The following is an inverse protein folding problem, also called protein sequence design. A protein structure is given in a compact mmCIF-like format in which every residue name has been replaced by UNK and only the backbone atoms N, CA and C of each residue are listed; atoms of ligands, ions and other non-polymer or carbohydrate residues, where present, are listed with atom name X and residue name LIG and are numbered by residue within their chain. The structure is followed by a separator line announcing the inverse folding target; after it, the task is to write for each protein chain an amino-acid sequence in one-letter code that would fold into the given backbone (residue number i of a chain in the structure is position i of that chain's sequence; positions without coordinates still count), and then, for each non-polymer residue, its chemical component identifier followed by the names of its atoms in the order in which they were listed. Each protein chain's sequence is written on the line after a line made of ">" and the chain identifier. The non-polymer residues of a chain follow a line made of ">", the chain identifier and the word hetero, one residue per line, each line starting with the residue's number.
data_IF_753423462355
#
_entry.id   IF_753423462355
#
_cell.length_a   1.000
_cell.length_b   1.000
_cell.length_c   1.000
_cell.angle_alpha   90.00
_cell.angle_beta   90.00
_cell.angle_gamma   90.00
#
_symmetry.space_group_name_H-M   'P 1'
#
loop_
_entity.id
_entity.type
_entity.pdbx_description
1 polymer ?
#
# COMPACT_ATOMS: atom_id res chain seq x y z
N UNK A 1 -17.37 -17.62 -60.99
CA UNK A 1 -18.84 -17.60 -60.67
C UNK A 1 -18.48 -19.19 -60.02
N UNK A 2 -19.23 -19.19 -58.72
CA UNK A 2 -20.04 -20.35 -57.96
C UNK A 2 -20.73 -19.70 -56.40
N UNK A 3 -21.56 -20.00 -56.68
CA UNK A 3 -22.75 -19.16 -55.20
C UNK A 3 -22.78 -20.30 -54.21
N UNK A 4 -22.24 -19.81 -52.96
CA UNK A 4 -22.36 -20.78 -52.04
C UNK A 4 -23.53 -20.07 -50.75
N UNK A 5 -24.57 -20.01 -51.40
CA UNK A 5 -25.72 -19.62 -50.52
C UNK A 5 -26.11 -20.32 -49.42
N UNK A 6 -25.68 -20.16 -48.00
CA UNK A 6 -26.49 -20.59 -46.98
C UNK A 6 -26.93 -19.97 -45.78
N UNK A 7 -28.25 -20.13 -46.25
CA UNK A 7 -29.49 -20.03 -45.13
C UNK A 7 -29.23 -19.28 -43.50
N UNK A 8 -29.82 -18.34 -43.53
CA UNK A 8 -30.06 -17.46 -42.08
C UNK A 8 -31.13 -18.81 -41.80
N UNK A 9 -30.96 -18.51 -40.28
CA UNK A 9 -31.74 -19.00 -39.21
C UNK A 9 -31.44 -18.37 -38.01
N UNK A 10 -32.66 -17.28 -37.73
CA UNK A 10 -33.05 -16.22 -36.52
C UNK A 10 -33.40 -17.13 -35.58
N UNK A 11 -33.18 -17.30 -34.22
CA UNK A 11 -33.87 -18.04 -33.19
C UNK A 11 -33.88 -16.70 -32.18
N UNK A 12 -35.32 -16.01 -32.21
CA UNK A 12 -35.49 -15.24 -30.89
C UNK A 12 -36.06 -15.84 -29.90
N UNK A 13 -35.52 -16.07 -28.99
CA UNK A 13 -35.93 -16.92 -27.61
C UNK A 13 -36.50 -15.64 -26.79
N UNK A 14 -37.85 -15.13 -27.02
CA UNK A 14 -38.57 -14.15 -25.52
C UNK A 14 -38.65 -15.36 -24.83
N UNK A 15 -37.93 -14.67 -23.31
CA UNK A 15 -38.58 -15.12 -22.06
C UNK A 15 -39.24 -14.42 -21.12
N UNK A 16 -40.85 -14.16 -21.78
CA UNK A 16 -41.52 -13.50 -20.62
C UNK A 16 -41.91 -13.83 -19.30
N UNK A 17 -41.59 -13.07 -18.46
CA UNK A 17 -41.51 -13.15 -17.12
C UNK A 17 -43.04 -12.77 -16.67
N UNK A 18 -43.50 -14.06 -15.84
CA UNK A 18 -44.82 -14.39 -15.40
C UNK A 18 -45.47 -12.40 -14.10
N UNK A 19 -46.05 -11.91 -14.07
CA UNK A 19 -46.58 -10.87 -13.46
C UNK A 19 -46.52 -11.71 -11.38
N UNK A 20 -46.10 -10.54 -10.79
CA UNK A 20 -46.11 -10.90 -9.30
C UNK A 20 -47.48 -10.36 -8.81
N UNK A 21 -48.53 -10.72 -8.27
CA UNK A 21 -49.33 -9.74 -7.67
C UNK A 21 -49.32 -9.37 -6.56
N UNK A 22 -50.42 -7.85 -6.28
CA UNK A 22 -49.93 -6.86 -5.33
C UNK A 22 -49.79 -7.21 -3.88
N UNK A 23 -49.39 -7.35 -3.12
CA UNK A 23 -49.40 -7.36 -1.59
C UNK A 23 -50.56 -6.56 -0.99
N UNK A 24 -51.25 -6.90 -0.28
CA UNK A 24 -52.52 -7.14 0.52
C UNK A 24 -52.05 -6.01 1.69
N UNK A 25 -53.30 -4.75 1.53
CA UNK A 25 -53.55 -3.76 2.88
C UNK A 25 -53.58 -3.65 3.84
N UNK A 26 -52.59 -4.08 4.83
CA UNK A 26 -53.55 -4.29 5.90
C UNK A 26 -53.82 -2.75 6.59
N UNK A 27 -55.73 -2.87 6.90
CA UNK A 27 -56.12 -1.89 7.68
C UNK A 27 -55.53 -0.91 8.78
N UNK A 28 -55.55 0.33 8.98
CA UNK A 28 -55.70 1.08 10.27
C UNK A 28 -56.43 0.84 11.38
N UNK A 29 -55.80 0.59 12.50
CA UNK A 29 -56.80 0.61 13.99
C UNK A 29 -56.61 2.02 14.45
N UNK A 30 -57.29 2.92 14.40
CA UNK A 30 -57.29 4.57 15.05
C UNK A 30 -57.37 3.92 16.87
N UNK A 31 -56.96 5.01 17.62
CA UNK A 31 -57.99 5.60 19.07
C UNK A 31 -56.52 5.13 19.98
N UNK A 32 -56.57 6.10 20.94
CA UNK A 32 -56.36 7.24 21.06
C UNK A 32 -55.29 8.30 22.11
N UNK A 33 -55.50 9.44 22.84
CA UNK A 33 -54.49 9.72 23.35
C UNK A 33 -54.49 9.88 24.71
N UNK A 34 -53.60 10.55 25.37
CA UNK A 34 -53.25 11.52 26.43
C UNK A 34 -52.99 10.79 28.12
N UNK A 35 -51.64 10.72 28.68
CA UNK A 35 -51.18 11.45 29.80
C UNK A 35 -50.32 12.15 29.91
N UNK A 36 -50.27 13.61 31.17
CA UNK A 36 -49.40 14.75 30.89
C UNK A 36 -48.34 14.27 32.10
N UNK A 37 -47.33 15.29 32.24
CA UNK A 37 -46.06 15.33 32.81
C UNK A 37 -45.45 14.53 33.99
N UNK A 38 -45.21 15.24 34.76
CA UNK A 38 -44.10 16.29 34.94
C UNK A 38 -42.94 16.48 35.31
N UNK A 39 -42.66 17.95 35.03
CA UNK A 39 -41.11 18.83 35.22
C UNK A 39 -40.84 18.07 36.47
N UNK A 40 -39.70 18.18 36.53
CA UNK A 40 -38.69 18.27 37.46
C UNK A 40 -37.19 18.39 37.92
N UNK A 41 -36.50 19.39 38.66
CA UNK A 41 -35.47 20.37 38.39
C UNK A 41 -33.84 19.73 38.84
N UNK A 42 -33.36 20.91 38.16
CA UNK A 42 -32.10 20.90 38.69
C UNK A 42 -31.67 20.87 39.80
N UNK A 43 -31.28 20.04 40.35
CA UNK A 43 -30.49 19.96 41.84
C UNK A 43 -29.49 19.57 41.69
N UNK A 44 -27.88 20.59 41.95
CA UNK A 44 -26.81 20.32 42.01
C UNK A 44 -26.42 19.91 43.62
N UNK A 45 -25.12 18.88 43.04
CA UNK A 45 -24.81 17.90 44.45
C UNK A 45 -23.86 18.77 44.67
N UNK A 46 -23.44 19.04 46.11
CA UNK A 46 -22.55 20.07 46.44
C UNK A 46 -21.10 19.38 47.06
N UNK A 47 -20.04 20.19 47.13
CA UNK A 47 -18.70 19.88 47.15
C UNK A 47 -18.39 19.40 48.45
N UNK A 48 -17.53 18.16 48.39
CA UNK A 48 -17.21 17.53 49.37
C UNK A 48 -15.51 17.17 49.10
N UNK A 49 -14.83 18.07 50.47
CA UNK A 49 -13.60 17.58 50.61
C UNK A 49 -12.37 16.70 49.95
N UNK A 50 -11.69 17.71 49.75
CA UNK A 50 -9.48 17.77 49.48
C UNK A 50 -9.50 16.36 50.27
N UNK A 51 -8.59 15.75 50.61
CA UNK A 51 -7.61 15.32 51.57
C UNK A 51 -6.62 15.54 51.13
N UNK A 52 -5.44 15.33 51.97
CA UNK A 52 -4.16 16.17 51.86
C UNK A 52 -3.07 14.89 50.99
N UNK A 53 -2.84 15.69 50.61
CA UNK A 53 -1.23 15.04 49.58
C UNK A 53 -0.33 14.39 50.82
N UNK A 54 -0.17 13.55 50.17
CA UNK A 54 0.58 12.71 51.23
C UNK A 54 1.69 12.48 49.79
N UNK A 55 3.24 13.14 50.10
CA UNK A 55 4.37 12.83 49.52
C UNK A 55 5.29 11.40 49.32
N UNK A 56 4.49 11.00 48.06
CA UNK A 56 5.38 9.37 47.95
C UNK A 56 6.14 9.58 46.73
N UNK A 57 7.69 9.28 46.98
CA UNK A 57 8.34 9.10 46.17
C UNK A 57 8.08 8.71 44.89
N UNK A 58 8.30 9.08 44.02
CA UNK A 58 8.18 8.75 41.97
C UNK A 58 9.50 7.75 42.00
N UNK A 59 9.41 6.59 41.80
CA UNK A 59 10.83 5.93 41.33
C UNK A 59 9.92 6.42 40.04
N UNK A 60 11.04 6.07 38.54
CA UNK A 60 10.96 6.31 37.22
C UNK A 60 10.15 4.68 36.95
N UNK A 61 9.02 4.40 37.08
CA UNK A 61 8.49 3.64 36.42
C UNK A 61 8.62 3.52 34.50
N UNK A 62 9.26 2.72 34.80
CA UNK A 62 9.86 2.18 33.32
C UNK A 62 8.50 1.52 32.45
N UNK A 63 7.83 2.83 31.54
CA UNK A 63 6.65 2.25 30.85
C UNK A 63 7.12 1.34 30.28
N UNK A 64 7.00 -0.01 30.44
CA UNK A 64 7.32 -1.08 29.06
C UNK A 64 6.63 -0.82 28.15
N UNK A 65 7.25 -0.64 26.53
CA UNK A 65 6.80 0.41 25.44
C UNK A 65 5.82 -1.51 25.02
N UNK A 66 4.54 -1.34 24.75
CA UNK A 66 3.84 -2.03 24.26
C UNK A 66 4.29 -2.44 22.91
N UNK A 67 4.77 -3.35 22.32
CA UNK A 67 5.10 -3.87 21.16
C UNK A 67 4.06 -2.96 20.31
N UNK A 68 4.13 -1.94 19.38
CA UNK A 68 3.20 -1.96 18.46
C UNK A 68 3.70 -2.89 17.01
N UNK A 69 2.56 -3.49 16.92
CA UNK A 69 2.51 -4.50 16.06
C UNK A 69 2.83 -3.50 14.64
N UNK A 70 4.39 -4.27 13.88
CA UNK A 70 4.85 -4.08 13.03
C UNK A 70 4.11 -3.01 11.96
N UNK A 71 3.78 -1.91 11.22
CA UNK A 71 3.18 -1.55 10.11
C UNK A 71 3.61 -2.83 8.88
N UNK A 72 2.42 -3.47 8.79
CA UNK A 72 2.15 -4.05 7.52
C UNK A 72 2.15 -3.53 6.39
N UNK A 73 1.84 -2.18 6.00
CA UNK A 73 1.47 -1.79 5.27
C UNK A 73 2.55 0.08 5.24
N UNK A 74 3.12 0.31 4.23
CA UNK A 74 3.91 1.23 3.50
C UNK A 74 3.07 2.55 2.77
N UNK A 75 3.46 3.44 2.70
CA UNK A 75 2.71 4.71 1.30
C UNK A 75 3.58 3.68 0.29
N UNK A 76 3.13 4.12 -1.20
CA UNK A 76 3.64 3.48 -2.51
C UNK A 76 5.03 4.95 -2.50
N UNK A 77 5.71 4.45 -3.37
CA UNK A 77 6.44 5.10 -4.22
C UNK A 77 6.11 6.77 -4.40
N UNK A 78 7.11 7.83 -3.69
CA UNK A 78 6.38 9.06 -3.53
C UNK A 78 5.81 10.13 -5.46
N UNK A 79 6.70 8.89 -6.57
CA UNK A 79 6.33 9.20 -7.84
C UNK A 79 4.66 8.94 -8.26
N UNK A 80 4.69 7.71 -7.62
CA UNK A 80 3.26 7.04 -7.92
C UNK A 80 1.99 7.09 -7.24
N UNK A 81 2.49 7.65 -5.71
CA UNK A 81 1.63 8.68 -4.70
C UNK A 81 1.04 9.95 -5.73
N UNK A 82 2.56 10.73 -5.90
CA UNK A 82 2.08 11.98 -7.15
C UNK A 82 1.28 11.97 -8.33
N UNK A 83 1.19 10.36 -9.05
CA UNK A 83 1.05 10.26 -10.40
C UNK A 83 -0.56 10.03 -10.19
N UNK A 84 -1.12 8.79 -9.02
CA UNK A 84 -2.28 8.97 -8.55
C UNK A 84 -3.39 10.33 -8.21
N UNK A 85 -2.24 10.64 -7.25
CA UNK A 85 -3.36 12.12 -7.27
C UNK A 85 -3.23 12.88 -8.17
N UNK A 86 -2.70 12.92 -8.67
CA UNK A 86 -2.41 13.56 -10.42
C UNK A 86 -4.11 12.70 -11.24
N UNK A 87 -3.94 11.97 -11.27
CA UNK A 87 -5.34 11.31 -12.11
C UNK A 87 -6.70 11.38 -11.41
N UNK A 88 -6.53 10.93 -10.23
CA UNK A 88 -7.60 11.78 -9.20
C UNK A 88 -7.88 13.12 -9.59
N UNK A 89 -6.96 14.38 -9.54
CA UNK A 89 -7.54 15.30 -9.42
C UNK A 89 -8.01 15.49 -11.06
N UNK A 90 -7.89 15.09 -12.03
CA UNK A 90 -8.10 15.08 -13.45
C UNK A 90 -9.77 14.37 -13.32
N UNK A 91 -9.93 13.24 -13.35
CA UNK A 91 -10.60 12.30 -13.23
C UNK A 91 -12.29 12.72 -12.25
N UNK A 92 -12.04 13.99 -11.72
CA UNK A 92 -12.70 14.80 -10.19
C UNK A 92 -12.94 15.98 -11.00
N UNK A 93 -12.54 16.62 -11.71
CA UNK A 93 -12.05 18.19 -12.00
C UNK A 93 -12.25 19.15 -11.16
N UNK A 94 -11.24 18.78 -9.87
CA UNK A 94 -11.10 19.31 -8.73
C UNK A 94 -9.72 19.56 -7.54
N UNK A 95 -9.28 20.07 -7.27
CA UNK A 95 -7.71 20.35 -6.83
C UNK A 95 -7.74 19.41 -5.64
N UNK A 96 -6.32 18.36 -5.54
CA UNK A 96 -6.40 17.69 -4.70
C UNK A 96 -5.42 17.46 -3.60
N UNK A 97 -5.60 17.72 -2.50
CA UNK A 97 -4.19 17.61 -1.61
C UNK A 97 -3.87 16.45 -1.24
N UNK A 98 -2.45 16.30 -1.16
CA UNK A 98 -1.77 14.75 -0.63
C UNK A 98 -0.92 14.88 0.60
N UNK A 99 -1.69 13.88 1.40
CA UNK A 99 -0.53 13.75 2.44
C UNK A 99 -0.90 12.16 2.99
N UNK A 100 -0.21 11.73 4.27
CA UNK A 100 -0.37 10.31 4.62
C UNK A 100 -2.27 9.90 5.34
N UNK A 101 -2.42 8.96 5.17
CA UNK A 101 -3.52 8.32 6.32
C UNK A 101 -3.21 6.95 6.16
N UNK A 102 -3.87 6.52 7.54
CA UNK A 102 -3.91 4.76 7.71
C UNK A 102 -4.40 3.96 5.99
N UNK A 103 -3.89 2.67 6.15
CA UNK A 103 -4.25 2.13 5.23
C UNK A 103 -4.49 0.71 5.86
N UNK A 104 -5.39 -0.37 5.59
CA UNK A 104 -5.14 -1.41 6.60
C UNK A 104 -6.28 -2.79 5.93
N UNK A 105 -5.97 -3.56 5.30
CA UNK A 105 -6.67 -4.90 4.86
C UNK A 105 -7.14 -5.40 6.17
N UNK A 106 -8.79 -5.05 6.13
CA UNK A 106 -9.55 -5.56 7.50
C UNK A 106 -10.06 -7.38 7.11
N UNK A 107 -9.37 -8.06 6.10
CA UNK A 107 -9.70 -9.14 5.66
C UNK A 107 -8.35 -10.22 6.52
N UNK A 108 -7.57 -9.70 6.35
CA UNK A 108 -6.23 -9.90 6.86
C UNK A 108 -5.68 -9.15 8.65
N UNK A 109 -6.44 -8.11 8.84
CA UNK A 109 -6.22 -7.74 10.23
C UNK A 109 -4.75 -6.93 9.78
N UNK A 110 -3.47 -6.69 8.50
CA UNK A 110 -2.80 -6.01 8.70
C UNK A 110 -3.51 -4.18 8.34
N UNK A 111 -2.32 -3.47 9.07
CA UNK A 111 -2.50 -2.10 8.66
C UNK A 111 -1.20 -1.76 8.59
N UNK A 112 -0.96 -0.10 8.64
CA UNK A 112 0.06 0.95 8.27
C UNK A 112 -0.34 2.43 7.47
N UNK A 113 0.55 3.15 7.22
CA UNK A 113 0.36 4.18 6.37
C UNK A 113 0.13 4.20 5.25
N UNK A 114 -0.35 5.03 4.14
CA UNK A 114 -0.66 5.00 2.78
C UNK A 114 -0.13 6.45 2.24
N UNK A 115 -0.38 6.82 0.84
CA UNK A 115 -0.36 8.23 0.37
C UNK A 115 -1.66 8.08 0.72
N UNK A 116 -2.23 9.43 1.08
CA UNK A 116 -3.64 10.10 0.49
C UNK A 116 -3.86 10.94 -0.17
N UNK A 117 -4.41 11.20 -1.36
CA UNK A 117 -5.19 12.28 -2.42
C UNK A 117 -6.58 12.44 -2.00
N UNK A 118 -6.52 13.76 -1.11
CA UNK A 118 -8.19 14.07 -0.97
C UNK A 118 -8.82 15.55 -1.40
N UNK A 119 -9.92 15.23 -1.99
CA UNK A 119 -10.62 16.42 -2.22
C UNK A 119 -11.84 16.71 -2.26
N UNK A 120 -12.51 18.14 -1.89
CA UNK A 120 -13.29 18.44 -1.11
C UNK A 120 -14.20 19.17 -1.91
N UNK A 121 -15.87 19.15 -1.79
CA UNK A 121 -16.62 19.59 -2.56
C UNK A 121 -17.91 19.92 -2.00
N UNK A 122 -19.26 20.25 -2.59
CA UNK A 122 -20.36 19.75 -1.84
C UNK A 122 -21.35 18.74 -2.98
N UNK A 123 -21.95 18.63 -2.46
CA UNK A 123 -22.89 17.51 -3.13
C UNK A 123 -23.82 18.42 -4.68
N UNK A 124 -23.65 19.39 -4.76
CA UNK A 124 -23.59 20.20 -6.10
C UNK A 124 -22.69 20.31 -7.06
N UNK A 125 -21.48 19.67 -6.49
CA UNK A 125 -20.53 19.27 -7.54
C UNK A 125 -19.90 17.75 -7.74
N UNK A 126 -20.54 16.95 -6.41
CA UNK A 126 -20.27 15.70 -6.33
C UNK A 126 -21.92 14.86 -6.17
N UNK A 127 -22.51 14.20 -7.34
CA UNK A 127 -23.95 14.22 -7.66
C UNK A 127 -24.44 12.90 -6.66
N UNK A 128 -22.80 11.69 -6.32
CA UNK A 128 -23.65 10.87 -5.45
C UNK A 128 -21.89 9.95 -4.84
N UNK A 129 -21.93 9.49 -3.51
CA UNK A 129 -20.88 8.68 -3.54
C UNK A 129 -20.29 7.42 -4.30
N UNK A 130 -21.51 7.04 -4.93
CA UNK A 130 -21.81 6.09 -5.55
C UNK A 130 -21.11 6.56 -7.19
N UNK A 131 -21.40 7.70 -7.86
CA UNK A 131 -20.85 8.30 -8.73
C UNK A 131 -19.49 8.68 -8.51
N UNK A 132 -19.31 9.10 -8.02
CA UNK A 132 -17.53 9.51 -7.23
C UNK A 132 -16.60 8.59 -7.34
N UNK A 133 -17.02 7.55 -6.59
CA UNK A 133 -16.07 6.27 -6.07
C UNK A 133 -16.01 5.30 -7.87
N UNK A 134 -17.18 5.14 -8.40
CA UNK A 134 -17.30 5.01 -10.02
C UNK A 134 -16.23 5.28 -11.03
N UNK A 135 -16.32 6.84 -10.82
CA UNK A 135 -15.22 7.80 -11.35
C UNK A 135 -13.92 7.00 -11.07
N UNK A 136 -13.43 7.09 -9.70
CA UNK A 136 -11.96 6.56 -9.09
C UNK A 136 -11.80 5.20 -9.81
N UNK A 137 -12.67 4.16 -9.77
CA UNK A 137 -12.88 2.97 -10.00
C UNK A 137 -12.34 2.67 -11.52
N UNK A 138 -12.63 3.81 -12.40
CA UNK A 138 -12.45 3.33 -13.78
C UNK A 138 -11.02 4.43 -13.88
N UNK A 139 -11.26 5.02 -13.69
CA UNK A 139 -9.55 5.91 -13.62
C UNK A 139 -8.20 4.78 -12.63
N UNK A 140 -8.92 3.80 -11.64
CA UNK A 140 -7.90 2.73 -11.25
C UNK A 140 -7.85 1.69 -12.03
N UNK A 141 -8.83 1.04 -12.50
CA UNK A 141 -9.14 0.31 -13.84
C UNK A 141 -8.30 0.56 -15.06
N UNK A 142 -8.11 1.54 -15.60
CA UNK A 142 -7.13 2.54 -16.56
C UNK A 142 -6.02 1.98 -16.07
N UNK A 143 -5.18 1.92 -15.11
CA UNK A 143 -4.50 1.59 -14.83
C UNK A 143 -3.97 0.59 -14.26
N UNK A 144 -4.69 -0.87 -14.57
CA UNK A 144 -4.56 -2.00 -14.17
C UNK A 144 -5.09 -2.33 -12.23
N UNK A 145 -5.57 -1.53 -11.91
CA UNK A 145 -6.02 -1.93 -10.93
C UNK A 145 -7.08 -2.96 -10.81
N UNK A 146 -7.69 -3.87 -9.60
CA UNK A 146 -8.27 -4.58 -10.09
C UNK A 146 -9.26 -4.37 -8.71
N UNK A 147 -10.44 -4.29 -8.43
CA UNK A 147 -11.58 -3.83 -7.47
C UNK A 147 -11.58 -5.48 -6.55
N UNK A 148 -11.47 -5.24 -5.34
CA UNK A 148 -11.53 -6.44 -4.52
C UNK A 148 -13.06 -6.13 -3.67
N UNK A 149 -13.86 -6.84 -4.13
CA UNK A 149 -15.34 -7.00 -3.68
C UNK A 149 -15.26 -7.15 -2.41
N UNK A 150 -14.14 -7.35 -1.69
CA UNK A 150 -14.25 -7.90 0.04
C UNK A 150 -14.28 -6.48 0.99
N UNK A 151 -13.59 -5.92 0.05
CA UNK A 151 -12.94 -3.92 0.22
C UNK A 151 -13.92 -2.90 0.11
N UNK A 152 -15.26 -3.32 -0.54
CA UNK A 152 -16.16 -2.64 -0.44
C UNK A 152 -16.78 -2.25 0.66
N UNK A 153 -17.79 -0.95 1.04
CA UNK A 153 -18.31 -0.32 1.97
C UNK A 153 -19.24 0.44 1.59
N UNK A 154 -20.44 0.53 2.44
CA UNK A 154 -21.30 1.80 1.75
C UNK A 154 -22.08 2.13 2.86
N UNK A 155 -22.76 2.97 2.48
CA UNK A 155 -23.70 3.64 3.68
C UNK A 155 -24.46 4.98 3.13
N UNK A 156 -25.18 5.19 4.11
CA UNK A 156 -26.37 6.35 3.58
C UNK A 156 -25.49 7.99 2.86
N UNK A 157 -24.29 8.22 3.53
CA UNK A 157 -23.36 9.09 3.34
C UNK A 157 -22.46 8.54 3.14
N UNK A 158 -21.98 7.78 2.39
CA UNK A 158 -20.40 6.96 1.94
C UNK A 158 -20.70 5.95 1.18
N UNK A 159 -19.40 5.62 0.21
CA UNK A 159 -18.91 5.02 -0.46
C UNK A 159 -17.69 4.35 -0.67
N UNK A 160 -17.29 3.07 -0.03
CA UNK A 160 -16.09 3.44 -0.91
C UNK A 160 -15.38 1.68 -1.27
N UNK A 161 -14.58 1.68 -2.47
CA UNK A 161 -14.50 0.39 -2.87
C UNK A 161 -12.55 0.47 -2.52
N UNK A 162 -12.02 -1.00 -2.54
CA UNK A 162 -10.77 -0.86 -2.16
C UNK A 162 -10.37 -1.81 -3.89
N UNK A 163 -9.23 -1.79 -3.91
CA UNK A 163 -8.25 -2.30 -5.29
C UNK A 163 -7.22 -2.91 -4.55
N UNK A 164 -6.69 -3.46 -5.57
CA UNK A 164 -5.08 -4.00 -5.38
C UNK A 164 -4.63 -4.30 -6.92
N UNK A 165 -2.99 -4.22 -6.86
CA UNK A 165 -2.24 -4.41 -7.51
C UNK A 165 -1.03 -4.78 -7.08
N UNK A 166 -0.44 -5.72 -7.94
CA UNK A 166 0.89 -6.58 -7.24
C UNK A 166 0.35 -6.80 -5.40
N UNK A 167 1.97 -6.33 -4.69
CA UNK A 167 1.51 -6.23 -3.40
C UNK A 167 0.84 -4.65 -3.11
N UNK A 168 0.09 -3.76 -3.60
CA UNK A 168 -0.28 -2.79 -3.33
C UNK A 168 -1.68 -3.10 -3.22
N UNK A 169 -2.47 -2.10 -2.44
CA UNK A 169 -3.79 -1.74 -2.07
C UNK A 169 -3.99 -0.09 -2.29
N UNK A 170 -5.19 0.04 -2.71
CA UNK A 170 -6.06 1.55 -2.96
C UNK A 170 -7.13 1.78 -2.57
N UNK A 171 -7.60 2.44 -1.45
CA UNK A 171 -9.17 2.13 -1.05
C UNK A 171 -9.30 3.80 -1.88
N UNK A 172 -10.59 3.80 -2.65
CA UNK A 172 -11.23 5.01 -3.16
C UNK A 172 -12.46 5.34 -2.57
N UNK A 173 -12.56 6.40 -1.94
CA UNK A 173 -14.03 7.00 -0.95
C UNK A 173 -14.16 8.08 -1.07
N UNK A 174 -15.94 7.83 -1.17
CA UNK A 174 -16.83 9.32 -1.56
C UNK A 174 -17.78 9.46 0.18
N UNK A 175 -17.50 10.31 0.94
CA UNK A 175 -18.33 10.56 2.05
C UNK A 175 -18.64 12.03 2.28
N UNK A 176 -19.61 12.35 2.52
CA UNK A 176 -20.28 13.60 3.03
C UNK A 176 -20.92 13.62 4.16
N UNK A 177 -21.08 14.94 4.74
CA UNK A 177 -21.31 15.44 6.38
C UNK A 177 -22.45 16.40 6.30
N UNK A 178 -23.65 16.69 7.00
CA UNK A 178 -24.23 17.56 6.65
C UNK A 178 -23.47 18.94 7.02
N UNK A 179 -23.52 20.00 6.44
CA UNK A 179 -22.94 21.42 6.79
C UNK A 179 -24.05 21.85 7.98
N UNK A 180 -23.38 22.24 9.13
CA UNK A 180 -24.32 22.84 10.12
C UNK A 180 -25.88 24.02 10.24
N UNK A 181 -25.77 24.45 8.50
CA UNK A 181 -26.87 25.05 8.53
C UNK A 181 -28.09 24.37 7.94
N UNK A 182 -27.92 22.80 8.11
CA UNK A 182 -28.73 21.77 7.67
C UNK A 182 -29.00 21.75 9.40
N UNK A 183 -29.20 22.11 10.41
CA UNK A 183 -30.06 21.65 11.44
C UNK A 183 -30.32 20.00 11.93
N UNK A 184 -29.74 19.11 11.44
CA UNK A 184 -30.30 17.81 11.16
C UNK A 184 -30.25 16.92 12.66
N UNK A 185 -31.08 16.53 13.24
CA UNK A 185 -31.26 16.20 14.30
C UNK A 185 -30.11 14.59 14.95
N UNK A 186 -29.84 15.40 16.21
CA UNK A 186 -28.60 14.10 16.49
C UNK A 186 -28.77 13.22 16.73
N UNK A 187 -30.40 12.86 17.26
CA UNK A 187 -30.64 11.41 17.82
C UNK A 187 -31.77 10.85 16.87
N UNK A 188 -31.36 11.14 15.18
CA UNK A 188 -32.14 10.73 14.55
C UNK A 188 -31.35 10.07 13.34
N UNK A 189 -31.54 9.23 12.52
CA UNK A 189 -31.10 9.00 11.36
C UNK A 189 -30.63 10.43 10.36
N UNK A 190 -29.85 10.13 9.40
CA UNK A 190 -29.82 11.21 8.54
C UNK A 190 -30.59 11.04 7.47
N UNK A 191 -31.53 9.95 6.81
CA UNK A 191 -32.57 9.97 6.14
C UNK A 191 -33.65 10.98 6.73
N UNK A 192 -33.84 11.08 7.95
CA UNK A 192 -34.79 11.81 8.65
C UNK A 192 -34.47 13.83 8.45
N UNK A 193 -33.08 13.48 7.85
CA UNK A 193 -32.53 15.28 7.48
C UNK A 193 -32.92 15.61 6.25
N UNK A 194 -33.39 16.61 5.74
CA UNK A 194 -33.76 17.31 5.00
C UNK A 194 -32.57 18.28 3.89
N UNK A 195 -31.36 17.23 4.10
CA UNK A 195 -30.00 18.29 3.42
C UNK A 195 -30.11 18.44 1.96
N UNK A 196 -29.54 20.04 1.46
CA UNK A 196 -29.57 20.22 -0.27
C UNK A 196 -28.14 19.62 0.06
N UNK A 197 -28.15 19.76 -1.76
CA UNK A 197 -26.91 19.43 -2.21
C UNK A 197 -26.07 20.39 -1.82
N UNK A 198 -26.42 21.91 -1.53
CA UNK A 198 -25.03 22.37 -1.49
C UNK A 198 -25.11 22.48 0.54
N UNK A 199 -25.62 21.62 0.77
CA UNK A 199 -25.20 21.51 2.41
C UNK A 199 -24.35 20.20 2.51
N UNK A 200 -24.60 19.19 1.96
CA UNK A 200 -23.90 18.09 1.52
C UNK A 200 -21.87 18.68 1.27
N UNK A 201 -21.44 18.41 2.63
CA UNK A 201 -20.00 18.83 2.36
C UNK A 201 -19.31 17.47 1.88
N UNK A 202 -19.13 17.28 1.12
CA UNK A 202 -18.02 16.22 0.50
C UNK A 202 -16.77 15.90 0.71
N UNK A 203 -15.76 14.87 1.46
CA UNK A 203 -14.75 14.50 1.32
C UNK A 203 -14.37 13.21 0.69
N UNK A 204 -13.85 13.19 -0.62
CA UNK A 204 -13.01 12.35 -1.74
C UNK A 204 -11.81 12.08 -1.07
N UNK A 205 -11.40 10.52 -0.90
CA UNK A 205 -10.10 10.12 -0.63
C UNK A 205 -9.85 9.05 -1.39
N UNK A 206 -8.62 8.75 -2.04
CA UNK A 206 -7.79 7.82 -2.66
C UNK A 206 -6.76 7.54 -1.40
N UNK A 207 -6.56 6.54 -0.87
CA UNK A 207 -5.55 6.43 -0.03
C UNK A 207 -5.12 4.98 -0.44
N UNK A 208 -3.68 5.13 -0.85
CA UNK A 208 -3.00 3.66 -1.09
C UNK A 208 -1.66 3.29 -0.40
N UNK A 209 -1.13 2.19 -0.70
CA UNK A 209 -0.33 1.85 0.31
C UNK A 209 0.15 0.34 -0.31
N UNK A 210 1.29 -0.63 0.02
CA UNK A 210 1.97 -1.48 -0.25
C UNK A 210 2.59 -2.34 0.72
N UNK A 211 2.33 -3.32 0.62
CA UNK A 211 2.66 -4.63 1.77
C UNK A 211 4.10 -3.75 2.07
N UNK A 212 4.67 -3.70 3.17
CA UNK A 212 6.11 -3.73 3.55
C UNK A 212 6.75 -4.98 3.12
N UNK A 213 7.63 -4.99 2.21
CA UNK A 213 8.53 -6.45 1.67
C UNK A 213 9.08 -6.68 2.98
N UNK A 214 8.25 -7.83 3.35
CA UNK A 214 9.63 -8.42 4.69
C UNK A 214 11.13 -8.93 3.56
N UNK A 215 11.88 -7.77 4.05
CA UNK A 215 12.96 -7.90 3.09
C UNK A 215 13.50 -6.72 2.78
N UNK A 216 14.09 -6.37 3.58
CA UNK A 216 14.87 -4.86 4.18
C UNK A 216 14.39 -3.68 4.51
N UNK A 217 14.54 -4.19 6.16
CA UNK A 217 14.39 -3.19 7.03
C UNK A 217 15.66 -2.56 6.62
N UNK A 218 15.23 -0.99 5.90
CA UNK A 218 15.77 0.25 6.23
C UNK A 218 15.41 0.40 7.85
N UNK A 219 16.85 0.54 8.77
CA UNK A 219 16.71 1.03 10.01
C UNK A 219 16.68 2.02 9.98
N UNK A 220 15.34 2.91 10.34
CA UNK A 220 15.41 3.93 10.66
C UNK A 220 15.41 4.21 12.15
N UNK A 221 17.12 4.14 12.44
CA UNK A 221 17.01 3.68 13.81
C UNK A 221 18.39 4.84 14.09
N UNK A 222 18.39 5.91 14.47
CA UNK A 222 19.54 6.46 15.08
C UNK A 222 20.69 7.39 14.20
N UNK A 223 20.47 8.07 13.22
CA UNK A 223 21.79 8.79 12.70
C UNK A 223 22.88 7.70 12.46
N UNK A 224 22.95 6.86 12.03
CA UNK A 224 24.26 6.04 12.23
C UNK A 224 24.80 6.19 10.68
N UNK A 225 26.29 6.17 11.23
CA UNK A 225 27.00 6.61 10.10
C UNK A 225 26.90 5.68 8.69
N UNK A 226 26.50 6.59 7.69
CA UNK A 226 26.40 6.31 6.49
C UNK A 226 27.32 5.00 6.21
N UNK A 227 26.78 3.85 5.72
CA UNK A 227 27.74 2.91 5.12
C UNK A 227 28.16 3.60 3.82
N UNK A 228 29.59 3.57 3.99
CA UNK A 228 30.61 4.48 2.76
C UNK A 228 30.25 4.03 1.61
N UNK A 229 29.90 2.21 1.39
CA UNK A 229 29.94 1.75 0.19
C UNK A 229 28.55 2.21 -0.52
N UNK A 230 27.30 2.59 0.27
CA UNK A 230 26.31 2.71 -0.01
C UNK A 230 26.10 3.86 -0.65
N UNK A 231 26.33 5.13 0.20
CA UNK A 231 27.10 6.20 -0.11
C UNK A 231 28.10 6.58 -1.54
N UNK A 232 29.01 5.87 -1.69
CA UNK A 232 29.51 5.40 -3.12
C UNK A 232 28.57 4.95 -4.05
N UNK A 233 27.73 4.36 -3.80
CA UNK A 233 27.00 3.81 -5.05
C UNK A 233 26.36 4.72 -5.97
N UNK A 234 25.10 5.20 -4.46
CA UNK A 234 24.47 6.60 -4.76
C UNK A 234 25.37 8.04 -5.43
N UNK A 235 26.53 7.83 -4.91
CA UNK A 235 27.27 9.03 -5.83
C UNK A 235 27.72 8.81 -6.93
N UNK A 236 27.67 6.97 -7.59
CA UNK A 236 28.49 7.12 -8.58
C UNK A 236 27.16 6.42 -9.56
N UNK A 237 25.77 7.25 -9.29
CA UNK A 237 24.94 7.60 -9.95
C UNK A 237 23.83 6.09 -9.66
N UNK A 238 24.46 5.06 -9.10
CA UNK A 238 23.60 3.84 -8.91
C UNK A 238 22.72 3.83 -8.18
N UNK A 239 21.57 2.63 -7.84
CA UNK A 239 20.55 2.45 -6.77
C UNK A 239 21.13 1.45 -6.41
N UNK A 240 21.58 1.45 -4.79
CA UNK A 240 21.58 0.04 -3.78
C UNK A 240 20.69 -1.01 -3.48
N UNK A 241 20.67 -2.03 -3.87
CA UNK A 241 19.33 -3.11 -3.70
C UNK A 241 20.33 -4.33 -2.37
N UNK A 242 20.06 -4.63 -1.48
CA UNK A 242 20.81 -5.50 -0.81
C UNK A 242 19.86 -7.19 -1.36
N UNK A 243 20.96 -7.85 -1.57
CA UNK A 243 20.21 -9.13 -1.92
C UNK A 243 21.44 -10.49 -0.87
N UNK A 244 20.49 -11.67 -0.69
CA UNK A 244 20.91 -12.75 0.00
C UNK A 244 21.43 -13.53 -0.82
N UNK A 245 22.84 -14.22 0.12
CA UNK A 245 23.77 -15.11 -0.40
C UNK A 245 22.91 -16.50 0.29
N UNK A 246 23.63 -17.22 -0.38
CA UNK A 246 23.00 -18.69 -0.31
C UNK A 246 23.54 -19.43 1.56
N UNK A 247 23.85 -18.52 1.93
CA UNK A 247 23.90 -18.85 3.61
C UNK A 247 23.15 -17.70 4.51
N UNK A 248 22.28 -17.22 3.61
CA UNK A 248 21.68 -16.29 4.45
C UNK A 248 22.37 -14.91 4.66
N UNK A 249 23.53 -14.57 4.19
CA UNK A 249 24.29 -13.46 4.70
C UNK A 249 23.92 -12.38 3.60
N UNK A 250 23.55 -11.30 3.65
CA UNK A 250 22.98 -9.96 3.42
C UNK A 250 24.50 -9.22 2.44
N UNK A 251 24.51 -8.69 1.86
CA UNK A 251 25.47 -8.22 0.95
C UNK A 251 24.76 -6.77 -0.19
N UNK A 252 25.12 -5.71 -0.32
CA UNK A 252 24.81 -4.74 -1.12
C UNK A 252 25.37 -4.87 -2.54
N UNK A 253 24.15 -4.52 -3.95
CA UNK A 253 24.16 -4.85 -4.97
C UNK A 253 24.25 -3.25 -5.54
N UNK A 254 25.41 -2.45 -6.42
CA UNK A 254 25.24 -1.13 -6.86
C UNK A 254 24.51 -1.61 -8.12
N UNK A 255 23.18 -1.17 -8.22
CA UNK A 255 22.55 -1.32 -9.56
C UNK A 255 22.54 0.41 -10.43
N UNK A 256 22.62 -0.16 -11.63
CA UNK A 256 23.12 0.78 -13.08
C UNK A 256 21.87 0.76 -13.90
N UNK A 257 22.03 1.59 -15.16
CA UNK A 257 21.28 1.28 -16.01
C UNK A 257 21.98 0.14 -16.86
N UNK A 258 21.20 -0.75 -17.92
CA UNK A 258 21.35 -1.43 -18.62
C UNK A 258 21.25 -3.06 -17.47
N UNK A 259 20.59 -2.94 -16.11
CA UNK A 259 21.53 -4.11 -15.85
C UNK A 259 22.65 -4.21 -14.84
N UNK A 260 23.78 -3.03 -15.23
CA UNK A 260 24.82 -3.39 -15.00
C UNK A 260 25.45 -3.47 -13.38
N UNK A 261 25.70 -4.28 -12.70
CA UNK A 261 25.90 -4.13 -11.01
C UNK A 261 27.13 -4.42 -10.55
N UNK A 262 27.55 -4.43 -9.76
CA UNK A 262 28.83 -4.50 -8.87
C UNK A 262 28.42 -4.79 -7.48
N UNK A 263 28.90 -5.59 -6.53
CA UNK A 263 28.96 -5.48 -5.07
C UNK A 263 29.34 -4.25 -4.83
N UNK A 264 28.73 -3.44 -3.68
CA UNK A 264 29.34 -2.06 -3.02
C UNK A 264 30.46 -2.00 -2.46
N UNK A 265 30.78 -3.09 -2.02
CA UNK A 265 31.89 -2.82 -1.24
C UNK A 265 33.30 -3.14 -2.11
N UNK A 266 32.96 -4.14 -3.00
CA UNK A 266 33.97 -4.46 -4.43
C UNK A 266 33.93 -3.06 -5.20
N UNK A 267 33.11 -2.39 -5.87
CA UNK A 267 33.57 -1.21 -6.02
C UNK A 267 33.83 0.11 -5.38
N UNK A 268 33.31 0.26 -4.20
CA UNK A 268 34.09 1.07 -3.08
C UNK A 268 35.99 1.06 -3.36
N UNK A 269 36.90 -0.53 -3.39
CA UNK A 269 38.15 -0.80 -3.59
C UNK A 269 38.45 -0.43 -4.76
N UNK A 270 37.30 -0.75 -5.71
CA UNK A 270 37.70 -0.42 -7.28
C UNK A 270 38.30 -2.28 -8.23
N UNK A 271 37.23 -2.89 -7.08
CA UNK A 271 37.65 -4.30 -7.65
C UNK A 271 36.82 -5.06 -8.54
N UNK A 272 35.42 -3.95 -8.61
CA UNK A 272 34.14 -3.84 -9.21
C UNK A 272 34.27 -2.37 -9.99
N UNK A 273 33.84 -2.40 -11.24
CA UNK A 273 34.43 -1.26 -11.82
C UNK A 273 33.27 -0.15 -11.93
N UNK A 274 33.64 0.94 -11.84
CA UNK A 274 32.41 1.60 -11.71
C UNK A 274 30.99 1.83 -12.75
N UNK A 275 30.54 1.86 -13.00
CA UNK A 275 29.19 2.16 -13.78
C UNK A 275 28.83 0.41 -13.88
N UNK A 276 29.48 -0.38 -13.06
CA UNK A 276 28.47 -1.94 -13.21
C UNK A 276 29.47 -2.77 -14.04
N UNK A 277 29.30 -4.10 -13.63
CA UNK A 277 29.18 -4.99 -15.15
C UNK A 277 28.17 -5.75 -15.30
N UNK A 278 27.86 -6.12 -16.51
CA UNK A 278 27.81 -6.44 -17.59
C UNK A 278 27.06 -8.24 -16.83
N UNK A 279 25.90 -8.40 -16.48
CA UNK A 279 26.09 -9.90 -15.70
C UNK A 279 25.27 -10.73 -16.38
N UNK A 280 24.13 -10.30 -17.57
CA UNK A 280 23.60 -11.41 -18.38
C UNK A 280 24.45 -12.29 -19.20
N UNK A 281 25.85 -13.28 -18.99
CA UNK A 281 26.62 -14.37 -19.44
C UNK A 281 27.05 -14.59 -18.10
N UNK A 282 26.51 -14.60 -16.63
CA UNK A 282 26.30 -15.88 -15.86
C UNK A 282 24.73 -16.18 -15.51
N UNK A 283 24.76 -17.45 -15.26
CA UNK A 283 23.35 -18.19 -15.53
C UNK A 283 22.81 -18.77 -14.03
N UNK A 284 23.87 -18.72 -12.78
CA UNK A 284 23.91 -19.44 -11.49
C UNK A 284 23.79 -17.82 -10.99
N UNK A 285 23.35 -17.24 -9.50
CA UNK A 285 23.67 -16.50 -8.92
C UNK A 285 24.80 -16.35 -8.06
N UNK A 286 25.31 -18.27 -8.18
CA UNK A 286 27.07 -17.78 -7.26
C UNK A 286 28.20 -17.33 -8.27
N UNK A 287 27.81 -17.67 -10.03
CA UNK A 287 28.78 -16.98 -10.74
C UNK A 287 28.38 -15.47 -10.74
N UNK A 288 27.22 -15.08 -11.14
CA UNK A 288 27.41 -13.64 -10.77
C UNK A 288 27.84 -13.21 -9.59
N UNK A 289 27.84 -13.71 -7.94
CA UNK A 289 28.04 -13.06 -7.14
C UNK A 289 29.85 -13.24 -7.47
N UNK A 290 30.33 -14.26 -7.88
CA UNK A 290 31.53 -14.03 -8.01
C UNK A 290 32.00 -12.87 -8.77
N UNK A 291 31.49 -12.83 -10.44
CA UNK A 291 32.05 -11.38 -11.15
C UNK A 291 31.86 -10.28 -10.50
N UNK A 292 30.89 -10.03 -9.85
CA UNK A 292 30.38 -8.49 -9.42
C UNK A 292 31.06 -8.50 -7.93
N UNK A 293 31.66 -9.45 -7.32
CA UNK A 293 32.72 -8.76 -6.06
C UNK A 293 34.26 -8.52 -6.64
N UNK A 294 34.81 -8.87 -8.44
CA UNK A 294 35.52 -8.62 -8.59
C UNK A 294 36.45 -9.76 -8.74
N UNK A 295 35.73 -11.10 -8.95
CA UNK A 295 36.49 -12.07 -9.19
C UNK A 295 36.38 -12.77 -10.75
N UNK A 296 37.23 -13.71 -11.22
CA UNK A 296 36.82 -14.02 -12.33
C UNK A 296 36.38 -15.49 -12.24
N UNK A 297 35.36 -15.49 -13.04
CA UNK A 297 34.28 -17.21 -12.89
C UNK A 297 35.16 -17.89 -14.29
N UNK A 298 34.76 -19.03 -13.71
CA UNK A 298 35.54 -19.89 -14.89
C UNK A 298 34.48 -21.19 -14.60
N UNK A 299 33.75 -22.11 -15.68
CA UNK A 299 33.06 -23.22 -15.21
C UNK A 299 33.81 -24.13 -15.81
N UNK A 300 33.25 -25.46 -14.57
CA UNK A 300 34.44 -26.45 -14.42
C UNK A 300 33.50 -27.46 -15.10
N UNK A 301 31.91 -27.46 -14.69
CA UNK A 301 31.05 -28.61 -14.88
C UNK A 301 29.78 -28.14 -15.00
N UNK A 302 28.77 -28.74 -15.81
CA UNK A 302 26.90 -28.48 -16.09
C UNK A 302 26.78 -27.00 -16.79
N UNK A 303 27.80 -26.82 -17.85
CA UNK A 303 27.53 -25.37 -18.09
C UNK A 303 26.31 -24.81 -18.74
N UNK A 304 25.90 -24.02 -18.78
CA UNK A 304 24.35 -23.25 -19.30
C UNK A 304 23.57 -24.09 -18.02
N UNK A 305 23.51 -24.55 -17.40
CA UNK A 305 22.33 -25.07 -16.18
C UNK A 305 22.20 -24.02 -15.11
N UNK A 306 21.22 -24.71 -14.47
CA UNK A 306 20.78 -23.69 -13.49
C UNK A 306 21.71 -23.91 -11.95
N UNK A 307 22.39 -25.84 -12.25
CA UNK A 307 23.15 -25.71 -11.47
C UNK A 307 24.97 -25.78 -11.57
N UNK A 308 24.93 -24.99 -12.83
CA UNK A 308 26.34 -24.75 -13.10
C UNK A 308 27.62 -24.87 -11.94
N UNK A 309 28.43 -25.49 -12.31
CA UNK A 309 29.71 -25.40 -10.98
C UNK A 309 30.73 -24.82 -12.10
N UNK A 310 31.39 -24.00 -10.52
CA UNK A 310 33.02 -23.35 -11.59
C UNK A 310 33.54 -22.91 -9.91
N UNK A 311 34.88 -22.12 -10.72
CA UNK A 311 35.81 -21.34 -9.67
C UNK A 311 36.28 -20.31 -9.78
N UNK A 312 35.73 -18.88 -9.15
CA UNK A 312 35.86 -17.88 -8.49
C UNK A 312 37.57 -17.73 -7.85
N UNK A 313 38.21 -16.85 -9.37
CA UNK A 313 39.52 -16.56 -8.95
C UNK A 313 39.49 -15.14 -8.66
N UNK A 314 39.80 -14.62 -7.41
CA UNK A 314 40.37 -13.42 -7.28
C UNK A 314 42.13 -12.57 -7.69
N UNK A 315 41.94 -11.26 -7.12
CA UNK A 315 43.21 -10.64 -7.67
C UNK A 315 44.21 -11.19 -7.08
N UNK A 316 44.09 -11.63 -5.92
CA UNK A 316 45.38 -11.83 -5.21
C UNK A 316 45.44 -13.20 -5.52
N UNK A 317 45.04 -14.19 -6.52
CA UNK A 317 45.55 -15.26 -6.82
C UNK A 317 44.39 -16.38 -6.43
N UNK A 318 43.92 -16.19 -5.29
CA UNK A 318 42.75 -17.11 -4.56
C UNK A 318 41.95 -17.70 -5.39
N UNK A 319 41.55 -18.49 -5.23
CA UNK A 319 40.45 -19.35 -5.88
C UNK A 319 39.44 -20.35 -5.27
N UNK A 320 38.12 -19.79 -5.03
CA UNK A 320 37.60 -20.68 -4.31
C UNK A 320 36.58 -21.39 -5.32
N UNK A 321 35.59 -22.86 -4.75
CA UNK A 321 34.98 -23.35 -5.51
C UNK A 321 33.75 -22.50 -5.46
N UNK A 322 32.86 -21.66 -6.06
CA UNK A 322 31.76 -21.01 -6.45
C UNK A 322 30.13 -20.84 -5.74
N UNK A 323 30.12 -21.93 -5.05
CA UNK A 323 29.12 -22.02 -4.44
C UNK A 323 29.72 -22.33 -3.09
N UNK A 324 30.84 -22.65 -2.94
CA UNK A 324 31.51 -22.34 -1.35
C UNK A 324 31.43 -20.92 -1.07
N UNK A 325 32.24 -20.34 -2.04
CA UNK A 325 32.57 -18.82 -1.73
C UNK A 325 30.62 -17.79 -1.73
N UNK A 326 30.01 -18.04 -2.47
CA UNK A 326 28.03 -17.81 -2.11
C UNK A 326 27.62 -17.88 -1.11
N UNK A 327 28.34 -19.27 -0.06
CA UNK A 327 27.56 -19.85 0.97
C UNK A 327 28.33 -19.47 1.64
N UNK A 328 29.49 -18.34 1.58
CA UNK A 328 30.66 -17.94 2.96
C UNK A 328 31.78 -19.25 3.30
N UNK A 329 31.75 -20.13 2.53
CA UNK A 329 32.56 -21.30 3.09
C UNK A 329 34.03 -21.06 2.66
N UNK A 330 33.87 -20.31 1.56
CA UNK A 330 35.54 -19.35 1.23
C UNK A 330 34.98 -18.20 0.96
N UNK A 331 36.96 -17.80 1.29
CA UNK A 331 36.84 -16.48 0.83
C UNK A 331 38.06 -16.39 0.24
N UNK A 332 38.09 -15.47 -0.03
CA UNK A 332 39.44 -14.72 -1.04
C UNK A 332 40.53 -14.73 0.70
N UNK A 333 41.99 -14.87 0.11
CA UNK A 333 42.81 -14.56 1.10
C UNK A 333 43.27 -13.05 1.47
N UNK A 334 43.09 -12.56 2.59
CA UNK A 334 43.30 -11.07 3.40
C UNK A 334 44.74 -11.61 3.09
N UNK A 335 45.42 -10.55 2.41
CA UNK A 335 46.65 -10.13 1.73
C UNK A 335 46.86 -9.19 3.59
N UNK A 336 47.90 -10.18 4.41
CA UNK A 336 48.23 -9.11 5.32
C UNK A 336 49.19 -8.23 5.19
#
# INVERSE_FOLDING_TARGET
>A
MIVCLVLVLLLTAACTTPPVAPATRATATTMPATVSAPTEAATEPPATDTPAVATATTEPVTTTATAETAAAWEPLDSEACAALAQEMSKALGVEVTQGDAPVGDPTTGESGMGCQATATGSGAQFVSPDAVVASLADMLSAQGWQEDPMLAAGGPTGMGKGFRKDNAMCAAAAQWSPDASANCPTDQPISACNVTPAQQQYTVSLTCGQQVSQGEATPTGTAGLANPASENCVAQGGTVSIQERGDGGQYGVCLFEDNLQCEEWAMLRGDCPVGGIKVTGYVTPAAQYCAITGGTYTVTSESGAENEQGTCTFKDGSECDVWAYYNGQCAPSTQS
#
